data_IF_944374709223
#
_entry.id   IF_944374709223
#
_cell.length_a   1.000
_cell.length_b   1.000
_cell.length_c   1.000
_cell.angle_alpha   90.00
_cell.angle_beta   90.00
_cell.angle_gamma   90.00
#
_symmetry.space_group_name_H-M   'P 1'
#
loop_
_entity.id
_entity.type
_entity.pdbx_description
1 polymer ?
#
# COMPACT_ATOMS: atom_id res chain seq x y z
N UNK A 1 -14.97 -10.96 -8.81
CA UNK A 1 -13.99 -10.67 -8.09
C UNK A 1 -14.29 -11.33 -6.58
N UNK A 2 -13.52 -11.54 -5.47
CA UNK A 2 -14.72 -11.90 -4.27
C UNK A 2 -13.73 -10.47 -2.90
N UNK A 3 -14.19 -9.16 -3.40
CA UNK A 3 -13.56 -8.46 -2.33
C UNK A 3 -13.61 -8.96 -1.16
N UNK A 4 -14.10 -9.57 0.07
CA UNK A 4 -14.02 -10.03 1.18
C UNK A 4 -12.46 -10.65 1.05
N UNK A 5 -12.72 -11.81 0.39
CA UNK A 5 -10.86 -12.65 0.18
C UNK A 5 -10.21 -11.91 -0.12
N UNK A 6 -9.89 -10.40 -1.10
CA UNK A 6 -8.70 -9.42 -1.14
C UNK A 6 -8.40 -8.50 0.22
N UNK A 7 -9.74 -8.32 0.56
CA UNK A 7 -9.77 -7.67 2.22
C UNK A 7 -8.89 -8.21 2.89
N UNK A 8 -9.54 -9.58 3.12
CA UNK A 8 -8.33 -10.50 4.26
C UNK A 8 -7.26 -10.78 3.46
N UNK A 9 -6.53 -10.85 2.98
CA UNK A 9 -5.16 -10.98 2.16
C UNK A 9 -4.65 -9.61 2.22
N UNK A 10 -5.19 -8.57 2.19
CA UNK A 10 -4.47 -6.99 3.01
C UNK A 10 -4.15 -6.95 4.05
N UNK A 11 -5.62 -7.34 4.72
CA UNK A 11 -4.94 -7.39 6.00
C UNK A 11 -3.81 -8.39 6.83
N UNK A 12 -3.53 -9.40 5.95
CA UNK A 12 -2.93 -10.27 6.46
C UNK A 12 -1.58 -9.59 5.76
N UNK A 13 -1.11 -8.88 5.11
CA UNK A 13 0.34 -8.50 4.50
C UNK A 13 0.26 -7.25 5.62
N UNK A 14 -0.58 -6.27 5.47
CA UNK A 14 -0.62 -5.07 6.41
C UNK A 14 -0.36 -5.44 7.98
N UNK A 15 -0.93 -6.65 8.88
CA UNK A 15 -0.47 -7.06 9.91
C UNK A 15 0.83 -8.07 10.12
N UNK A 16 1.64 -8.35 8.63
CA UNK A 16 2.36 -8.50 8.28
C UNK A 16 3.82 -7.98 8.63
N UNK A 17 3.60 -6.77 7.87
CA UNK A 17 4.57 -5.43 7.53
C UNK A 17 4.66 -4.63 8.76
N UNK A 18 3.32 -4.63 10.10
CA UNK A 18 3.43 -3.89 11.47
C UNK A 18 4.66 -4.92 11.99
N UNK A 19 4.79 -6.21 12.11
CA UNK A 19 5.75 -6.89 12.29
C UNK A 19 7.11 -6.95 12.12
N UNK A 20 7.73 -6.39 11.06
CA UNK A 20 8.11 -6.61 10.21
C UNK A 20 8.73 -5.24 9.47
N UNK A 21 8.91 -3.99 10.69
CA UNK A 21 9.78 -2.55 10.38
C UNK A 21 10.47 -2.38 9.35
N UNK A 22 11.20 -3.78 8.86
CA UNK A 22 12.63 -4.03 7.96
C UNK A 22 11.85 -4.21 6.38
N UNK A 23 11.22 -5.09 6.69
CA UNK A 23 10.06 -5.51 5.46
C UNK A 23 8.94 -4.37 4.94
N UNK A 24 8.76 -3.70 5.60
CA UNK A 24 8.08 -2.20 5.83
C UNK A 24 8.79 -1.01 5.05
N UNK A 25 10.35 -0.48 5.79
CA UNK A 25 11.28 -0.27 4.85
C UNK A 25 11.47 -0.11 3.68
N UNK A 26 11.74 -1.63 3.44
CA UNK A 26 12.18 -1.63 2.04
C UNK A 26 10.75 -1.40 1.18
N UNK A 27 9.58 -1.67 1.35
CA UNK A 27 8.09 -1.54 0.60
C UNK A 27 8.85 -0.22 -0.05
N UNK A 28 8.35 1.01 1.37
CA UNK A 28 8.58 2.04 0.77
C UNK A 28 9.61 2.70 0.34
N UNK A 29 10.60 1.90 0.08
CA UNK A 29 11.70 2.73 -0.52
C UNK A 29 11.82 1.99 -1.92
N UNK A 30 10.72 0.83 -1.96
CA UNK A 30 10.54 0.20 -3.73
C UNK A 30 9.68 1.45 -4.00
N UNK A 31 8.56 1.55 -3.39
CA UNK A 31 7.64 2.77 -3.39
C UNK A 31 7.92 4.11 -4.42
N UNK A 32 8.75 4.29 -3.38
CA UNK A 32 9.31 5.67 -3.47
C UNK A 32 10.41 5.49 -4.62
N UNK A 33 11.11 5.44 -5.01
CA UNK A 33 11.58 4.68 -6.07
C UNK A 33 10.89 4.64 -7.77
N UNK A 34 9.66 3.81 -7.27
CA UNK A 34 8.52 3.70 -8.42
C UNK A 34 7.99 5.23 -8.46
N UNK A 35 7.72 5.89 -7.45
CA UNK A 35 6.89 7.43 -7.47
C UNK A 35 7.76 8.13 -8.62
N UNK A 36 8.92 8.07 -7.58
CA UNK A 36 9.70 9.41 -8.36
C UNK A 36 10.22 9.07 -10.03
N UNK A 37 10.30 8.02 -10.28
CA UNK A 37 10.48 7.62 -11.50
C UNK A 37 9.41 8.02 -12.71
N UNK A 38 8.09 7.63 -12.16
CA UNK A 38 6.80 8.11 -12.99
C UNK A 38 6.22 9.52 -12.51
N UNK A 39 6.49 9.82 -11.30
CA UNK A 39 6.31 11.38 -11.41
C UNK A 39 7.12 12.42 -12.86
N UNK A 40 8.24 11.46 -12.38
CA UNK A 40 9.57 12.36 -13.69
C UNK A 40 8.74 12.55 -15.38
N UNK A 41 8.54 11.21 -15.67
CA UNK A 41 7.71 10.97 -16.81
C UNK A 41 6.69 11.99 -17.09
N UNK A 42 5.82 11.75 -16.05
CA UNK A 42 4.54 12.79 -16.43
C UNK A 42 4.93 14.57 -16.23
N UNK A 43 6.37 14.80 -16.73
CA UNK A 43 6.30 16.34 -16.45
C UNK A 43 5.83 17.51 -15.84
N UNK A 44 5.90 16.98 -14.42
CA UNK A 44 6.09 18.21 -13.54
C UNK A 44 5.48 17.76 -11.97
N UNK A 45 5.80 16.64 -11.60
CA UNK A 45 5.24 16.33 -9.72
C UNK A 45 6.00 16.59 -9.43
N UNK A 46 6.52 17.48 -8.25
CA UNK A 46 7.84 17.90 -7.77
C UNK A 46 8.28 15.93 -6.97
N UNK A 47 9.33 16.04 -6.48
CA UNK A 47 9.63 15.11 -5.34
C UNK A 47 8.47 14.71 -4.77
N UNK A 48 7.97 13.63 -5.17
CA UNK A 48 6.95 13.50 -4.46
C UNK A 48 7.36 11.68 -3.19
N UNK A 49 7.41 12.19 -1.93
CA UNK A 49 7.54 11.00 -1.00
C UNK A 49 6.32 10.44 -0.88
N UNK A 50 6.74 8.81 -0.36
CA UNK A 50 6.21 8.03 0.15
C UNK A 50 5.98 7.76 1.38
N UNK A 51 4.31 7.46 1.57
CA UNK A 51 3.86 7.51 3.12
C UNK A 51 4.87 6.28 3.99
N UNK A 52 5.63 6.79 4.73
CA UNK A 52 6.94 6.35 5.54
C UNK A 52 5.86 5.43 7.11
N UNK A 53 4.64 5.92 7.02
CA UNK A 53 4.38 5.14 8.73
C UNK A 53 2.87 4.16 7.76
N UNK A 54 2.91 3.50 8.96
CA UNK A 54 1.35 2.42 8.70
C UNK A 54 0.54 3.55 9.96
N UNK A 55 -0.91 3.29 9.44
CA UNK A 55 -1.97 3.56 10.55
C UNK A 55 -2.20 2.56 11.74
N UNK A 56 -2.23 2.95 13.01
CA UNK A 56 -1.96 2.13 14.26
C UNK A 56 -2.64 0.59 14.36
N UNK A 57 -1.73 -0.44 14.55
CA UNK A 57 -2.64 -1.90 13.86
C UNK A 57 -3.48 -2.41 14.78
N UNK A 58 -4.59 -1.76 15.49
CA UNK A 58 -5.83 -1.92 16.51
C UNK A 58 -6.64 -1.33 15.25
N UNK A 59 -6.54 -0.26 14.12
CA UNK A 59 -7.33 0.49 13.50
C UNK A 59 -7.65 -0.33 12.04
N UNK A 60 -6.59 -1.59 11.97
CA UNK A 60 -7.00 -2.20 11.03
C UNK A 60 -8.30 -2.39 10.21
N UNK A 61 -8.93 -3.01 10.83
CA UNK A 61 -10.42 -3.26 10.51
C UNK A 61 -11.01 -1.99 10.19
N UNK A 62 -11.12 -1.06 11.20
CA UNK A 62 -11.68 0.41 11.24
C UNK A 62 -11.27 1.10 10.11
N UNK A 63 -9.76 0.99 9.89
CA UNK A 63 -9.66 2.22 8.40
C UNK A 63 -9.96 2.11 7.22
N UNK A 64 -10.59 0.84 6.89
CA UNK A 64 -11.08 0.50 5.66
C UNK A 64 -12.63 0.47 5.86
N UNK A 65 -13.56 0.52 6.79
CA UNK A 65 -14.52 1.08 6.86
C UNK A 65 -14.93 2.52 7.16
N UNK A 66 -14.19 3.00 7.59
CA UNK A 66 -13.80 4.75 7.75
C UNK A 66 -13.32 5.02 6.14
N UNK A 67 -12.95 4.36 5.30
CA UNK A 67 -12.70 4.95 3.74
C UNK A 67 -14.91 4.70 2.87
N UNK A 68 -15.10 3.20 3.37
CA UNK A 68 -15.87 3.25 2.67
C UNK A 68 -16.89 4.23 2.87
N UNK A 69 -16.81 4.61 4.55
CA UNK A 69 -17.92 5.81 4.83
C UNK A 69 -17.84 7.18 4.12
N UNK A 70 -16.18 7.20 3.88
CA UNK A 70 -16.02 8.63 3.50
C UNK A 70 -16.26 8.62 2.17
N UNK A 71 -15.87 7.45 1.29
CA UNK A 71 -16.15 7.59 -0.18
C UNK A 71 -18.00 7.85 -0.44
N UNK A 72 -18.52 7.40 0.07
CA UNK A 72 -19.91 7.96 -0.01
C UNK A 72 -20.57 9.22 0.05
N UNK A 73 -19.62 10.20 1.04
CA UNK A 73 -19.48 11.59 1.12
C UNK A 73 -19.37 12.47 0.07
N UNK A 74 -18.12 11.43 -0.62
CA UNK A 74 -17.27 12.66 -1.79
C UNK A 74 -18.39 13.00 -3.00
N UNK A 75 -18.05 13.73 -3.73
CA UNK A 75 -19.51 14.60 -5.03
C UNK A 75 -19.00 13.40 -5.89
N UNK A 76 -19.56 13.31 -7.08
CA UNK A 76 -19.83 12.67 -8.14
C UNK A 76 -18.51 12.54 -9.14
N UNK A 77 -17.98 13.80 -8.61
CA UNK A 77 -16.75 14.29 -9.78
C UNK A 77 -15.53 13.06 -9.33
N UNK A 78 -15.61 13.31 -7.68
CA UNK A 78 -14.54 12.45 -6.98
C UNK A 78 -15.10 10.93 -7.05
N UNK A 79 -16.15 10.70 -6.88
CA UNK A 79 -16.34 9.36 -6.78
C UNK A 79 -16.06 8.78 -7.90
N UNK A 80 -16.05 9.73 -9.34
CA UNK A 80 -15.86 8.97 -10.59
C UNK A 80 -14.03 8.65 -10.86
N UNK A 81 -13.27 9.31 -9.49
CA UNK A 81 -12.07 9.42 -9.68
C UNK A 81 -11.12 8.38 -8.50
N UNK A 82 -11.92 8.37 -7.98
CA UNK A 82 -11.75 6.93 -6.63
C UNK A 82 -12.62 5.63 -6.69
N UNK A 83 -12.19 4.93 -5.88
CA UNK A 83 -13.28 3.74 -5.68
C UNK A 83 -13.20 3.00 -4.12
N UNK A 84 -14.54 2.66 -3.92
CA UNK A 84 -14.94 2.03 -2.42
C UNK A 84 -13.93 0.59 -1.82
N UNK A 85 -13.42 0.48 -3.32
CA UNK A 85 -12.32 -0.84 -3.03
C UNK A 85 -11.29 -0.50 -3.16
N UNK A 86 -10.88 0.44 -2.74
CA UNK A 86 -9.12 1.10 -2.01
C UNK A 86 -8.80 1.08 -0.54
N UNK A 87 -7.80 0.12 -0.23
CA UNK A 87 -7.88 0.29 1.24
C UNK A 87 -6.61 0.62 1.40
N UNK A 88 -7.19 2.30 2.41
CA UNK A 88 -5.77 2.60 2.85
C UNK A 88 -4.63 2.47 4.05
N UNK A 89 -3.23 2.95 3.37
CA UNK A 89 -2.01 2.62 4.21
C UNK A 89 -1.62 3.05 4.82
N UNK A 90 -2.10 4.56 5.37
CA UNK A 90 -1.92 6.14 6.01
C UNK A 90 -2.78 6.02 7.04
N UNK A 91 -2.13 7.16 7.75
CA UNK A 91 -3.44 7.48 8.81
C UNK A 91 -4.06 8.53 8.13
N UNK A 92 -3.58 9.62 7.41
CA UNK A 92 -4.35 10.66 6.92
C UNK A 92 -4.72 10.37 5.36
N UNK A 93 -5.59 9.33 5.44
CA UNK A 93 -6.08 8.81 3.69
C UNK A 93 -6.64 9.78 3.29
N UNK A 94 -6.85 11.36 3.12
CA UNK A 94 -7.59 11.90 2.73
C UNK A 94 -6.22 13.10 2.40
N UNK A 95 -4.87 12.81 3.06
CA UNK A 95 -3.54 13.97 2.76
C UNK A 95 -3.00 13.07 2.07
N UNK A 96 -2.66 11.67 2.15
CA UNK A 96 -1.48 10.60 1.50
C UNK A 96 -1.88 10.38 0.52
N UNK A 97 -3.38 9.78 0.62
CA UNK A 97 -3.87 8.91 -0.79
C UNK A 97 -2.99 8.19 -1.15
N UNK A 98 -2.46 7.02 -0.51
CA UNK A 98 -1.93 5.65 -0.61
C UNK A 98 -2.57 4.97 -0.57
N UNK A 99 -3.41 3.51 -0.81
CA UNK A 99 -4.20 3.10 -1.09
C UNK A 99 -3.46 1.43 -1.90
N UNK A 100 -4.26 0.42 -0.89
CA UNK A 100 -4.14 -1.17 -1.98
C UNK A 100 -5.42 -1.38 -2.68
N UNK A 101 -5.72 -1.59 -3.83
CA UNK A 101 -6.60 -1.52 -4.58
C UNK A 101 -6.78 -3.33 -4.25
N UNK A 102 -8.45 -3.29 -3.67
CA UNK A 102 -9.04 -4.84 -3.70
C UNK A 102 -9.12 -5.29 -5.02
N UNK A 103 -9.87 -4.50 -6.03
CA UNK A 103 -10.41 -5.00 -7.22
C UNK A 103 -9.21 -5.82 -7.86
N UNK A 104 -7.84 -6.12 -7.65
CA UNK A 104 -6.88 -6.67 -8.37
C UNK A 104 -6.29 -7.75 -7.60
N UNK A 105 -6.26 -8.86 -7.82
CA UNK A 105 -6.12 -10.18 -7.10
C UNK A 105 -4.49 -10.16 -6.03
N UNK A 106 -3.84 -9.23 -6.97
CA UNK A 106 -2.25 -8.99 -6.50
C UNK A 106 -1.76 -8.30 -5.63
N UNK A 107 -3.04 -7.63 -4.99
CA UNK A 107 -2.88 -6.16 -4.36
C UNK A 107 -1.87 -5.44 -4.29
N UNK A 108 -2.31 -4.35 -5.56
CA UNK A 108 -1.32 -3.29 -5.98
C UNK A 108 -1.48 -2.16 -5.11
N UNK A 109 -0.02 -1.56 -4.72
CA UNK A 109 -0.14 -0.66 -3.88
C UNK A 109 -0.14 0.71 -5.00
N UNK A 110 -1.11 1.39 -4.71
CA UNK A 110 -1.54 2.90 -5.74
C UNK A 110 -1.26 4.02 -4.57
N UNK A 111 -0.96 4.79 -5.84
CA UNK A 111 -0.75 6.32 -4.82
C UNK A 111 -1.75 7.24 -6.08
N UNK A 112 -2.05 8.42 -5.24
CA UNK A 112 -3.24 9.46 -5.91
C UNK A 112 -2.20 10.51 -5.99
N UNK A 113 -2.11 10.94 -6.77
CA UNK A 113 -1.42 12.71 -7.05
C UNK A 113 -2.39 13.81 -7.46
N UNK A 114 -2.40 14.85 -7.02
CA UNK A 114 -3.21 15.69 -7.11
C UNK A 114 -2.39 16.92 -7.64
N UNK A 115 -1.85 17.02 -9.21
CA UNK A 115 -1.57 18.30 -9.83
C UNK A 115 -1.84 18.08 -11.34
N UNK A 116 -2.42 19.35 -11.75
CA UNK A 116 -3.79 20.06 -12.09
C UNK A 116 -4.74 18.94 -11.68
N UNK A 117 -4.92 17.58 -12.09
CA UNK A 117 -5.81 16.75 -11.97
C UNK A 117 -4.96 15.83 -11.06
N UNK A 118 -6.51 14.68 -10.67
CA UNK A 118 -5.63 13.32 -10.13
C UNK A 118 -5.00 12.38 -11.18
N UNK A 119 -3.91 11.96 -10.68
CA UNK A 119 -3.38 10.98 -11.53
C UNK A 119 -3.19 9.85 -10.43
N UNK A 120 -3.42 8.25 -10.89
CA UNK A 120 -2.96 7.56 -10.07
C UNK A 120 -1.94 6.60 -10.44
N UNK A 121 -0.70 6.67 -9.55
CA UNK A 121 0.23 5.58 -10.03
C UNK A 121 0.38 4.37 -9.32
N UNK A 122 0.43 3.24 -10.15
CA UNK A 122 1.17 1.89 -8.85
C UNK A 122 2.17 1.80 -8.62
N UNK A 123 2.37 2.03 -7.45
CA UNK A 123 3.73 1.95 -7.34
C UNK A 123 4.53 0.77 -6.67
N UNK A 124 3.43 -0.09 -6.01
CA UNK A 124 3.57 -1.77 -5.96
C UNK A 124 2.73 -2.61 -7.09
N UNK A 125 3.34 -3.05 -7.89
CA UNK A 125 2.21 -4.06 -8.52
C UNK A 125 1.81 -4.94 -7.92
N UNK A 126 2.62 -5.43 -7.10
CA UNK A 126 1.94 -7.17 -6.33
C UNK A 126 2.46 -6.89 -4.79
N UNK A 127 1.42 -6.36 -4.07
CA UNK A 127 2.44 -6.81 -2.82
C UNK A 127 2.03 -7.73 -2.13
N UNK A 128 1.27 -8.76 -2.84
CA UNK A 128 1.19 -9.84 -2.02
C UNK A 128 3.08 -10.82 -2.62
N UNK A 129 3.22 -10.56 -3.79
CA UNK A 129 4.45 -11.15 -3.95
C UNK A 129 5.77 -10.30 -3.44
N UNK A 130 5.67 -9.17 -3.29
CA UNK A 130 6.42 -8.51 -2.43
C UNK A 130 6.51 -9.32 -0.65
N UNK A 131 5.56 -9.46 0.14
CA UNK A 131 5.32 -10.16 1.29
C UNK A 131 6.01 -11.55 1.22
N UNK A 132 5.40 -12.49 0.46
CA UNK A 132 6.33 -13.79 0.15
C UNK A 132 7.71 -13.87 -0.26
N UNK A 133 7.92 -12.52 -0.72
CA UNK A 133 9.79 -12.81 -1.21
C UNK A 133 10.40 -12.27 0.05
N UNK A 134 9.83 -11.55 0.97
CA UNK A 134 10.37 -11.15 2.12
C UNK A 134 10.22 -12.18 3.27
N UNK A 135 9.52 -13.00 3.30
CA UNK A 135 9.19 -14.42 3.88
C UNK A 135 9.94 -14.95 3.81
N UNK A 136 10.68 -15.25 2.53
CA UNK A 136 11.30 -15.94 1.94
C UNK A 136 12.79 -16.26 2.21
N UNK A 137 13.20 -14.65 1.78
CA UNK A 137 14.43 -14.18 2.18
C UNK A 137 14.99 -14.79 3.88
N UNK A 138 13.30 -13.87 4.64
CA UNK A 138 13.83 -14.17 6.14
C UNK A 138 13.71 -16.04 6.64
N UNK A 139 13.26 -16.46 5.56
CA UNK A 139 13.32 -18.28 6.48
C UNK A 139 14.84 -18.60 5.99
N UNK A 140 15.21 -17.76 4.64
CA UNK A 140 16.52 -18.16 4.71
C UNK A 140 17.62 -17.89 5.72
N UNK A 141 17.88 -16.63 5.70
CA UNK A 141 18.83 -16.31 6.60
C UNK A 141 18.61 -16.87 8.74
N UNK A 142 17.17 -17.01 8.84
CA UNK A 142 17.03 -17.77 9.98
C UNK A 142 17.51 -19.06 9.96
N UNK A 143 17.87 -19.99 8.74
CA UNK A 143 18.24 -21.09 8.56
C UNK A 143 19.81 -21.56 8.81
N UNK A 144 20.50 -20.07 8.12
CA UNK A 144 21.67 -20.02 8.19
C UNK A 144 22.36 -19.82 9.30
N UNK A 145 21.60 -18.43 10.14
CA UNK A 145 21.99 -18.65 11.65
C UNK A 145 22.21 -19.57 12.76
N UNK A 146 21.10 -20.88 12.72
CA UNK A 146 20.96 -22.07 13.00
C UNK A 146 21.86 -23.20 12.88
N UNK A 147 22.88 -22.65 11.39
CA UNK A 147 23.57 -24.26 11.60
C UNK A 147 24.90 -23.48 11.69
N UNK A 148 24.99 -22.35 12.11
CA UNK A 148 26.15 -21.56 12.24
C UNK A 148 26.66 -21.72 13.83
N UNK A 149 25.97 -22.08 14.90
CA UNK A 149 25.63 -22.50 16.17
C UNK A 149 25.68 -23.95 16.89
N UNK A 150 26.58 -24.83 16.08
CA UNK A 150 26.81 -25.99 16.42
C UNK A 150 28.93 -26.13 15.77
#
# INVERSE_FOLDING_TARGET
MDISYNKNKAVKCIKYLHRHKDAWMELCAVCEECLTRKSLEKRNCGHVKFVNHLFPIDQIITRYDEWVDHYYQLDEEAQNLFSEYWYPIGNDFTAEMVFIDLLVYNLPVIVIIREPNFYRITVCASLLDFVKKYKSKNRIYRKWFSFSRT
#
